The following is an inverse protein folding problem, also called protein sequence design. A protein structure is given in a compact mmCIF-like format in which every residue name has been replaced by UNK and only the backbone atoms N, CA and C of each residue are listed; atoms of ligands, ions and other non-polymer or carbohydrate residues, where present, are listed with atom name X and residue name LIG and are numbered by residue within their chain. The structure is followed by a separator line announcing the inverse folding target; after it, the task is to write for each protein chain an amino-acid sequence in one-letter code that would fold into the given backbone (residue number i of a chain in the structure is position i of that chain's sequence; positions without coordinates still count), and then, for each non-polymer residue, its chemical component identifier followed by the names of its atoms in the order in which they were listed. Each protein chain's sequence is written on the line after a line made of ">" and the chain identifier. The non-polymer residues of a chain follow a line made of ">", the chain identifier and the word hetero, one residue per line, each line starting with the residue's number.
data_IF_256857810349
#
_entry.id   IF_256857810349
#
_cell.length_a   1.000
_cell.length_b   1.000
_cell.length_c   1.000
_cell.angle_alpha   90.00
_cell.angle_beta   90.00
_cell.angle_gamma   90.00
#
_symmetry.space_group_name_H-M   'P 1'
#
loop_
_entity.id
_entity.type
_entity.pdbx_description
1 polymer ?
#
# COMPACT_ATOMS: atom_id res chain seq x y z
N UNK A 1 -10.68 -15.16 25.73
CA UNK A 1 -11.41 -14.10 25.35
C UNK A 1 -10.86 -12.19 25.50
N UNK A 2 -10.13 -11.94 26.74
CA UNK A 2 -9.71 -10.48 26.71
C UNK A 2 -8.72 -10.48 25.25
N UNK A 3 -7.63 -11.43 25.74
CA UNK A 3 -6.81 -11.20 24.40
C UNK A 3 -7.26 -11.05 22.74
N UNK A 4 -7.94 -11.84 22.92
CA UNK A 4 -8.81 -11.93 21.46
C UNK A 4 -9.27 -10.46 21.58
N UNK A 5 -10.27 -9.70 22.00
CA UNK A 5 -10.80 -8.22 22.10
C UNK A 5 -9.39 -7.50 21.83
N UNK A 6 -8.95 -7.49 22.60
CA UNK A 6 -7.47 -6.79 22.75
C UNK A 6 -6.86 -6.66 20.86
N UNK A 7 -6.50 -7.92 20.52
CA UNK A 7 -6.18 -8.05 19.27
C UNK A 7 -6.84 -7.47 18.30
N UNK A 8 -8.18 -7.48 18.17
CA UNK A 8 -9.41 -7.28 17.51
C UNK A 8 -9.00 -5.72 17.23
N UNK A 9 -9.06 -5.19 18.52
CA UNK A 9 -9.30 -3.98 18.84
C UNK A 9 -8.05 -3.30 18.25
N UNK A 10 -6.88 -3.38 18.60
CA UNK A 10 -5.57 -3.11 17.41
C UNK A 10 -5.82 -3.13 16.49
N UNK A 11 -6.14 -4.29 15.53
CA UNK A 11 -6.35 -4.83 14.11
C UNK A 11 -7.47 -3.75 13.44
N UNK A 12 -8.45 -3.17 14.38
CA UNK A 12 -9.11 -2.55 13.91
C UNK A 12 -8.61 -0.62 13.58
N UNK A 13 -7.59 -0.65 14.81
CA UNK A 13 -7.00 0.81 14.86
C UNK A 13 -6.12 0.83 13.39
N UNK A 14 -5.19 -0.33 13.34
CA UNK A 14 -4.62 -0.43 12.12
C UNK A 14 -4.91 -0.08 11.44
N UNK A 15 -6.25 -0.79 11.13
CA UNK A 15 -6.83 -0.66 9.80
C UNK A 15 -7.93 0.28 9.60
N UNK A 16 -7.96 1.44 10.46
CA UNK A 16 -8.39 2.73 10.38
C UNK A 16 -7.16 4.15 9.74
N UNK A 17 -6.13 3.65 10.56
CA UNK A 17 -5.16 4.08 10.09
C UNK A 17 -4.28 4.24 8.85
N UNK A 18 -4.41 2.63 8.22
CA UNK A 18 -3.96 2.54 6.96
C UNK A 18 -5.09 2.81 6.07
N UNK A 19 -6.60 2.27 6.28
CA UNK A 19 -7.17 2.84 5.12
C UNK A 19 -7.32 4.60 5.00
N UNK A 20 -7.17 5.17 6.37
CA UNK A 20 -6.94 6.89 5.65
C UNK A 20 -5.89 7.21 5.19
N UNK A 21 -4.72 6.83 5.43
CA UNK A 21 -3.45 7.29 5.04
C UNK A 21 -3.80 6.72 3.37
N UNK A 22 -3.68 5.99 3.48
CA UNK A 22 -3.51 4.83 1.93
C UNK A 22 -4.42 5.53 0.67
N UNK A 23 -5.55 5.99 1.06
CA UNK A 23 -6.37 6.52 0.35
C UNK A 23 -6.15 7.67 -0.18
N UNK A 24 -5.88 8.31 -0.04
CA UNK A 24 -4.82 9.34 -0.68
C UNK A 24 -3.83 8.77 -1.82
N UNK A 25 -3.41 7.82 -1.28
CA UNK A 25 -2.15 7.35 -2.51
C UNK A 25 -3.04 7.04 -3.95
N UNK A 26 -4.27 6.28 -3.78
CA UNK A 26 -4.86 5.87 -4.50
C UNK A 26 -6.31 6.82 -5.14
N UNK A 27 -7.12 7.67 -4.67
CA UNK A 27 -7.69 8.59 -4.72
C UNK A 27 -7.34 10.31 -4.82
N UNK A 28 -5.97 10.22 -4.06
CA UNK A 28 -5.42 11.68 -4.11
C UNK A 28 -5.52 11.94 -5.91
N UNK A 29 -4.86 11.41 -6.50
CA UNK A 29 -4.66 12.51 -7.88
C UNK A 29 -6.14 12.53 -8.38
N UNK A 30 -6.97 11.42 -8.37
CA UNK A 30 -8.29 12.18 -9.09
C UNK A 30 -9.36 13.20 -8.55
N UNK A 31 -8.87 13.41 -7.22
CA UNK A 31 -9.39 14.79 -6.41
C UNK A 31 -8.86 15.67 -6.46
N UNK A 32 -7.50 15.69 -6.40
CA UNK A 32 -6.65 16.68 -6.43
C UNK A 32 -7.00 17.01 -7.88
N UNK A 33 -6.77 16.51 -8.93
CA UNK A 33 -7.00 16.81 -10.00
C UNK A 33 -8.28 17.90 -9.99
N UNK A 34 -9.31 17.57 -9.81
CA UNK A 34 -10.95 18.20 -9.80
C UNK A 34 -11.46 17.34 -10.97
N UNK A 35 -11.25 16.09 -10.86
CA UNK A 35 -11.68 14.75 -12.18
C UNK A 35 -13.48 14.45 -11.31
N UNK A 36 -12.97 14.42 -9.96
CA UNK A 36 -14.40 13.72 -9.34
C UNK A 36 -14.29 14.84 -7.94
N UNK A 37 -15.08 15.18 -7.42
CA UNK A 37 -15.49 15.18 -5.95
C UNK A 37 -14.76 14.28 -4.52
N UNK A 38 -14.34 15.01 -3.65
CA UNK A 38 -13.57 14.37 -2.59
C UNK A 38 -14.55 12.87 -2.34
N UNK A 39 -16.06 13.40 -2.27
CA UNK A 39 -16.75 12.32 -1.52
C UNK A 39 -17.19 10.85 -2.73
N UNK A 40 -16.87 11.38 -3.75
CA UNK A 40 -16.89 9.98 -4.91
C UNK A 40 -15.86 9.77 -4.80
N UNK A 41 -14.56 10.58 -4.45
CA UNK A 41 -13.27 9.77 -4.66
C UNK A 41 -13.16 8.53 -2.84
N UNK A 42 -13.59 9.03 -2.22
CA UNK A 42 -13.94 8.59 -1.31
C UNK A 42 -14.92 6.90 -0.94
N UNK A 43 -16.04 7.18 -1.59
CA UNK A 43 -16.70 6.23 -2.30
C UNK A 43 -16.15 5.25 -3.16
N UNK A 44 -15.67 5.28 -4.11
CA UNK A 44 -14.92 4.70 -5.64
C UNK A 44 -13.33 3.99 -4.41
N UNK A 45 -12.45 4.78 -3.75
CA UNK A 45 -11.85 3.52 -2.37
C UNK A 45 -12.09 2.72 -1.73
N UNK A 46 -13.32 3.65 -1.06
CA UNK A 46 -13.83 2.25 0.25
C UNK A 46 -14.34 1.35 -0.61
N UNK A 47 -15.14 1.36 -1.45
CA UNK A 47 -15.38 0.30 -2.20
C UNK A 47 -14.06 -0.82 -2.87
N UNK A 48 -13.41 0.08 -3.27
CA UNK A 48 -12.46 -0.66 -3.79
C UNK A 48 -12.35 -1.89 -2.55
N UNK A 49 -11.45 -0.74 -1.64
CA UNK A 49 -10.89 -1.26 -0.83
C UNK A 49 -11.84 -3.10 0.35
N UNK A 50 -12.41 -2.92 0.32
CA UNK A 50 -14.12 -3.74 0.71
C UNK A 50 -14.12 -4.61 -0.15
N UNK A 51 -14.05 -4.53 -1.30
CA UNK A 51 -13.92 -5.44 -2.70
C UNK A 51 -12.72 -6.38 -2.66
N UNK A 52 -11.93 -5.94 -2.62
CA UNK A 52 -10.17 -6.58 -2.35
C UNK A 52 -9.97 -7.19 -1.42
N UNK A 53 -10.48 -6.69 -0.47
CA UNK A 53 -10.27 -7.34 1.26
C UNK A 53 -11.16 -8.21 1.35
N UNK A 54 -12.72 -8.77 0.49
CA UNK A 54 -13.87 -9.88 -0.10
C UNK A 54 -13.62 -10.97 -0.57
N UNK A 55 -13.07 -10.35 -1.92
CA UNK A 55 -12.38 -11.14 -3.12
C UNK A 55 -11.16 -12.02 -3.26
N UNK A 56 -10.41 -10.83 -2.20
CA UNK A 56 -8.98 -11.55 -2.26
C UNK A 56 -7.93 -11.51 -1.31
N UNK A 57 -8.42 -11.02 -0.21
CA UNK A 57 -7.95 -10.94 1.26
C UNK A 57 -7.34 -12.37 1.71
N UNK A 58 -7.95 -12.90 1.56
CA UNK A 58 -7.71 -14.79 2.03
C UNK A 58 -6.24 -14.99 1.52
N UNK A 59 -5.57 -14.54 0.08
CA UNK A 59 -4.30 -14.79 -0.97
C UNK A 59 -3.39 -14.87 0.27
N UNK A 60 -3.05 -13.60 1.44
CA UNK A 60 -2.18 -13.69 2.06
C UNK A 60 -2.00 -14.83 3.41
N UNK A 61 -3.36 -15.61 3.56
CA UNK A 61 -3.11 -16.69 4.61
C UNK A 61 -2.22 -17.38 4.78
N UNK A 62 -1.82 -17.75 4.11
CA UNK A 62 -0.01 -18.16 3.85
C UNK A 62 0.90 -17.72 4.78
N UNK A 63 1.04 -16.14 4.38
CA UNK A 63 2.00 -15.31 4.51
C UNK A 63 2.00 -14.89 6.19
N UNK A 64 0.83 -15.34 6.27
CA UNK A 64 0.36 -14.34 8.28
C UNK A 64 0.48 -15.22 8.45
N UNK A 65 0.28 -16.57 8.59
CA UNK A 65 0.19 -17.99 9.22
C UNK A 65 2.22 -18.19 9.32
N UNK A 66 3.01 -18.17 8.07
CA UNK A 66 4.13 -18.53 7.93
C UNK A 66 5.10 -17.45 8.38
N UNK A 67 4.90 -16.60 8.62
CA UNK A 67 5.63 -15.27 9.53
C UNK A 67 5.48 -14.93 10.51
N UNK A 68 4.42 -15.14 11.47
CA UNK A 68 4.17 -14.92 12.68
C UNK A 68 2.81 -16.06 13.51
N UNK A 69 3.86 -16.87 14.86
CA UNK A 69 3.02 -17.67 15.27
C UNK A 69 1.38 -17.07 15.54
N UNK A 70 0.86 -18.51 15.70
CA UNK A 70 -0.45 -17.76 15.59
C UNK A 70 -0.93 -17.98 17.17
N UNK A 71 -0.96 -16.83 18.00
CA UNK A 71 -0.91 -16.06 19.34
C UNK A 71 -1.21 -14.89 19.51
N UNK A 72 -2.53 -14.91 19.77
CA UNK A 72 -3.23 -13.44 20.23
C UNK A 72 -2.17 -12.18 20.76
N UNK A 73 -1.22 -13.01 21.73
CA UNK A 73 0.03 -11.97 22.63
C UNK A 73 0.71 -11.71 21.24
N UNK A 74 1.58 -12.21 20.54
CA UNK A 74 2.84 -12.46 19.69
C UNK A 74 1.81 -11.30 18.14
N UNK A 75 1.02 -11.55 17.98
CA UNK A 75 -0.27 -11.18 16.97
C UNK A 75 -0.25 -9.39 17.40
N UNK A 76 -0.99 -8.91 18.67
CA UNK A 76 -1.06 -8.00 19.73
C UNK A 76 0.30 -7.41 19.59
N UNK A 77 1.54 -7.64 19.97
CA UNK A 77 2.82 -7.05 19.86
C UNK A 77 3.34 -6.39 18.21
N UNK A 78 2.93 -7.06 17.39
CA UNK A 78 3.20 -6.97 15.81
C UNK A 78 2.50 -5.81 15.41
N UNK A 79 1.10 -5.71 15.61
CA UNK A 79 0.32 -4.76 15.53
C UNK A 79 0.39 -3.65 16.38
N UNK A 80 0.67 -3.20 17.81
CA UNK A 80 1.20 -2.42 18.24
C UNK A 80 2.40 -1.68 18.28
N UNK A 81 3.38 -2.37 17.30
CA UNK A 81 4.82 -2.00 17.09
C UNK A 81 4.27 -1.00 15.54
N UNK A 82 3.47 -1.89 14.90
CA UNK A 82 3.14 -1.17 13.70
C UNK A 82 2.23 0.33 13.76
N UNK A 83 1.28 0.08 14.81
CA UNK A 83 0.78 1.23 15.38
C UNK A 83 1.50 2.21 15.63
N UNK A 84 2.44 2.23 16.44
CA UNK A 84 3.66 3.03 16.85
C UNK A 84 4.96 3.85 15.78
N UNK A 85 4.90 2.69 15.25
CA UNK A 85 5.91 3.42 14.42
C UNK A 85 4.99 4.05 13.16
N UNK A 86 3.75 3.50 12.72
CA UNK A 86 3.02 4.58 11.89
C UNK A 86 2.41 5.94 12.15
N UNK A 87 2.25 6.09 13.26
CA UNK A 87 2.31 6.77 14.20
C UNK A 87 3.83 8.17 14.44
N UNK A 88 4.32 7.71 14.71
CA UNK A 88 5.41 8.39 14.76
C UNK A 88 6.14 8.58 13.31
N UNK A 89 5.49 7.57 12.07
CA UNK A 89 6.33 8.61 11.12
C UNK A 89 5.29 9.79 10.25
N UNK A 90 4.26 8.94 10.62
CA UNK A 90 2.93 10.26 10.10
C UNK A 90 3.37 11.70 11.29
N UNK A 91 3.45 11.88 12.82
CA UNK A 91 4.16 13.09 13.14
C UNK A 91 5.30 13.59 12.29
N UNK A 92 6.77 12.60 12.09
CA UNK A 92 7.68 13.21 11.11
C UNK A 92 7.80 13.57 9.92
N UNK A 93 6.86 13.04 9.47
CA UNK A 93 5.98 13.45 7.72
C UNK A 93 6.98 12.13 6.89
N UNK A 94 7.44 11.35 7.69
CA UNK A 94 8.32 10.56 7.11
C UNK A 94 7.86 9.35 6.32
N UNK A 95 8.02 8.79 5.50
CA UNK A 95 7.57 7.92 4.00
C UNK A 95 7.38 6.43 4.82
N UNK A 96 7.12 6.25 5.73
CA UNK A 96 7.38 4.99 6.15
C UNK A 96 6.13 3.70 5.55
N UNK A 97 6.35 2.47 5.11
CA UNK A 97 6.09 1.23 4.83
C UNK A 97 5.30 0.81 5.68
N UNK A 98 4.06 0.84 5.71
CA UNK A 98 3.52 -0.29 6.90
C UNK A 98 3.40 -1.63 6.99
N UNK A 99 3.31 -2.15 5.75
CA UNK A 99 3.91 -3.68 4.94
C UNK A 99 4.91 -3.94 5.93
N UNK A 100 5.99 -3.46 5.36
CA UNK A 100 7.43 -3.46 5.62
C UNK A 100 7.92 -3.51 7.35
N UNK A 101 6.98 -2.87 8.01
CA UNK A 101 7.04 -2.85 9.88
C UNK A 101 6.53 -4.14 10.09
N UNK A 102 5.48 -4.41 9.17
CA UNK A 102 4.72 -5.63 9.75
C UNK A 102 5.31 -6.87 9.74
N UNK A 103 5.87 -7.00 8.52
CA UNK A 103 6.36 -7.90 8.37
C UNK A 103 7.88 -8.14 9.03
N UNK A 104 8.63 -6.78 8.91
CA UNK A 104 9.78 -7.05 9.62
C UNK A 104 9.56 -7.37 11.42
N UNK A 105 8.54 -6.73 11.98
CA UNK A 105 8.30 -7.07 13.32
C UNK A 105 7.85 -8.99 13.78
N UNK A 106 6.82 -9.06 12.68
CA UNK A 106 6.08 -10.33 12.42
C UNK A 106 7.63 -11.67 11.93
N UNK A 107 8.84 -11.16 11.74
CA UNK A 107 9.80 -12.32 11.43
C UNK A 107 10.83 -11.98 12.76
N UNK A 108 10.60 -10.71 13.36
CA UNK A 108 11.27 -10.21 14.81
C UNK A 108 10.98 -11.44 15.84
N UNK A 109 9.39 -11.14 15.90
CA UNK A 109 8.79 -11.78 16.95
C UNK A 109 9.04 -13.46 16.53
N UNK A 110 9.35 -14.01 15.46
CA UNK A 110 9.09 -15.31 15.26
C UNK A 110 10.16 -16.17 15.81
N UNK A 111 11.43 -15.38 15.52
CA UNK A 111 12.51 -15.49 15.94
C UNK A 111 13.02 -15.46 17.87
N UNK A 112 12.70 -14.48 17.98
CA UNK A 112 12.27 -14.48 19.34
C UNK A 112 11.80 -15.49 19.96
N UNK A 113 10.63 -16.03 19.59
CA UNK A 113 9.62 -17.19 19.78
C UNK A 113 10.36 -18.43 19.64
N UNK A 114 11.35 -18.76 19.15
CA UNK A 114 12.13 -19.84 18.79
C UNK A 114 12.01 -20.60 17.74
N UNK A 115 10.81 -19.58 16.85
CA UNK A 115 10.54 -20.22 15.47
C UNK A 115 11.26 -19.90 14.16
N UNK A 116 11.84 -20.60 13.90
CA UNK A 116 12.16 -19.76 12.63
C UNK A 116 10.85 -20.18 11.29
N UNK A 117 10.79 -18.72 10.43
CA UNK A 117 10.00 -18.65 9.36
C UNK A 117 10.36 -19.04 8.37
N UNK A 118 9.32 -19.37 7.26
CA UNK A 118 9.59 -19.95 6.05
C UNK A 118 10.34 -19.41 5.44
N UNK A 119 11.53 -19.94 4.75
CA UNK A 119 12.77 -18.88 4.01
C UNK A 119 12.46 -19.37 2.59
N UNK A 120 11.86 -20.07 1.96
CA UNK A 120 11.36 -19.78 0.50
C UNK A 120 10.40 -18.91 0.62
N UNK A 121 9.34 -18.58 1.73
CA UNK A 121 8.29 -17.43 1.33
C UNK A 121 9.10 -16.06 1.84
N UNK A 122 10.49 -16.23 2.59
CA UNK A 122 11.25 -15.23 3.09
C UNK A 122 11.81 -14.36 1.84
N UNK A 123 12.39 -15.60 1.05
CA UNK A 123 13.37 -15.22 -0.17
C UNK A 123 12.24 -14.28 -1.13
N UNK A 124 11.60 -14.99 -1.50
CA UNK A 124 10.06 -14.33 -2.29
C UNK A 124 9.92 -13.18 -1.99
N UNK A 125 9.22 -12.72 -0.90
CA UNK A 125 9.02 -11.54 -0.27
C UNK A 125 10.08 -10.58 -0.36
N UNK A 126 11.21 -11.16 0.16
CA UNK A 126 12.37 -9.75 -0.68
C UNK A 126 12.87 -9.66 -1.69
N UNK A 127 12.74 -10.74 -2.96
CA UNK A 127 12.33 -10.98 -4.25
C UNK A 127 11.86 -10.13 -4.56
N UNK A 128 10.26 -9.83 -4.00
CA UNK A 128 9.02 -9.20 -4.69
C UNK A 128 9.35 -7.77 -4.57
N UNK A 129 10.46 -7.14 -2.93
CA UNK A 129 10.50 -5.93 -3.31
C UNK A 129 11.60 -5.23 -3.48
N UNK A 130 12.62 -6.42 -4.21
CA UNK A 130 13.59 -5.48 -5.16
C UNK A 130 12.84 -5.31 -6.42
N UNK A 131 12.10 -6.82 -6.90
CA UNK A 131 11.90 -6.83 -8.42
C UNK A 131 10.71 -5.56 -8.68
N UNK A 132 9.38 -5.36 -7.44
CA UNK A 132 8.61 -5.22 -8.08
C UNK A 132 9.20 -3.66 -8.29
N UNK A 133 9.84 -2.66 -7.36
CA UNK A 133 10.01 -1.22 -7.68
C UNK A 133 10.91 -1.27 -8.57
N UNK A 134 11.63 -2.30 -9.34
CA UNK A 134 12.24 -2.18 -10.39
C UNK A 134 11.79 -1.88 -12.04
N UNK A 135 10.40 -3.01 -11.77
CA UNK A 135 9.57 -3.11 -12.97
C UNK A 135 8.75 -2.17 -13.18
N UNK A 136 8.16 -1.31 -11.96
CA UNK A 136 7.18 -0.57 -11.77
C UNK A 136 7.92 0.65 -12.44
N UNK A 137 9.37 1.38 -12.17
CA UNK A 137 10.11 2.05 -13.10
C UNK A 137 10.16 1.67 -14.40
N UNK A 138 10.21 0.85 -14.94
CA UNK A 138 10.19 -0.03 -16.53
C UNK A 138 9.17 -0.14 -16.84
N UNK A 139 7.96 -0.16 -16.43
CA UNK A 139 6.69 -0.37 -17.23
C UNK A 139 6.04 0.87 -17.56
N UNK A 140 6.47 2.00 -16.14
CA UNK A 140 6.27 3.39 -16.26
C UNK A 140 6.95 4.39 -17.40
N UNK A 141 7.97 4.07 -17.12
CA UNK A 141 8.87 4.68 -18.08
C UNK A 141 8.14 4.19 -19.57
N UNK A 142 8.80 2.70 -19.85
CA UNK A 142 8.09 2.02 -21.16
C UNK A 142 6.89 2.80 -21.86
N UNK A 143 6.17 2.51 -21.18
CA UNK A 143 4.49 3.14 -21.00
C UNK A 143 4.37 4.49 -21.49
N UNK A 144 4.86 5.03 -20.36
CA UNK A 144 4.99 6.79 -20.78
C UNK A 144 5.80 7.31 -22.58
N UNK A 145 6.86 5.94 -22.77
CA UNK A 145 8.05 6.57 -23.70
C UNK A 145 7.31 6.53 -24.98
N UNK A 146 6.04 5.53 -25.20
CA UNK A 146 5.16 4.93 -25.63
C UNK A 146 4.74 6.11 -26.39
N UNK A 147 3.50 6.55 -25.12
CA UNK A 147 2.94 7.79 -25.26
C UNK A 147 3.54 8.90 -25.80
N UNK A 148 4.30 9.15 -25.72
CA UNK A 148 5.49 10.43 -26.21
C UNK A 148 5.86 10.50 -27.67
N UNK A 149 6.14 9.41 -27.58
CA UNK A 149 6.79 9.16 -29.57
C UNK A 149 5.66 8.76 -30.37
N UNK A 150 4.14 8.77 -29.75
CA UNK A 150 3.16 8.32 -30.73
C UNK A 150 2.25 8.83 -29.61
N UNK A 151 2.12 10.49 -30.47
CA UNK A 151 0.93 11.34 -29.34
C UNK A 151 -0.55 11.45 -30.38
N UNK A 152 -0.89 11.24 -29.36
CA UNK A 152 -2.41 10.80 -29.84
C UNK A 152 -3.13 12.12 -30.63
N UNK A 153 -3.91 12.13 -31.82
CA UNK A 153 -4.27 12.79 -32.98
C UNK A 153 -5.25 13.73 -32.68
N UNK A 154 -6.12 12.96 -31.28
CA UNK A 154 -7.30 13.94 -30.91
C UNK A 154 -7.05 14.06 -29.42
N UNK A 155 -6.18 15.45 -28.86
CA UNK A 155 -6.25 15.13 -27.73
C UNK A 155 -7.18 15.78 -26.85
N UNK A 156 -8.21 15.97 -26.92
CA UNK A 156 -9.87 16.18 -26.02
C UNK A 156 -9.90 14.76 -25.92
N UNK A 157 -10.39 13.56 -26.62
CA UNK A 157 -10.70 12.47 -26.87
C UNK A 157 -9.97 11.69 -25.98
N UNK A 158 -8.67 11.72 -25.89
CA UNK A 158 -7.58 11.13 -24.81
C UNK A 158 -7.87 11.66 -23.43
N UNK A 159 -7.70 13.04 -23.45
CA UNK A 159 -8.10 13.73 -22.30
C UNK A 159 -8.85 12.71 -21.44
N UNK A 160 -9.95 13.26 -21.72
CA UNK A 160 -11.42 12.69 -21.55
C UNK A 160 -11.33 11.02 -20.99
N UNK A 161 -10.61 9.98 -21.94
CA UNK A 161 -10.23 8.75 -22.05
C UNK A 161 -8.95 8.79 -20.61
N UNK A 162 -8.12 9.26 -20.23
CA UNK A 162 -7.03 9.52 -19.68
C UNK A 162 -7.83 9.78 -18.11
N UNK A 163 -9.03 10.56 -18.24
CA UNK A 163 -9.58 11.21 -17.16
C UNK A 163 -10.38 9.91 -16.20
N UNK A 164 -10.98 9.02 -17.32
CA UNK A 164 -11.92 7.72 -16.61
C UNK A 164 -10.75 6.51 -16.45
N UNK A 165 -9.77 6.46 -17.55
CA UNK A 165 -8.71 5.63 -17.02
C UNK A 165 -8.22 5.66 -15.63
N UNK A 166 -7.93 6.83 -15.17
CA UNK A 166 -7.46 7.33 -13.78
C UNK A 166 -8.24 7.17 -12.36
N UNK A 167 -9.88 6.85 -13.32
CA UNK A 167 -10.49 6.74 -12.07
C UNK A 167 -10.55 5.31 -11.99
N UNK A 168 -10.87 3.91 -12.63
CA UNK A 168 -10.16 2.85 -13.28
C UNK A 168 -9.12 2.63 -11.93
N UNK A 169 -8.39 2.91 -12.10
CA UNK A 169 -6.59 2.93 -11.75
C UNK A 169 -7.07 3.09 -10.62
N UNK A 170 -7.34 4.54 -10.19
CA UNK A 170 -7.37 4.67 -8.61
C UNK A 170 -8.30 3.36 -7.87
N UNK A 171 -9.77 3.12 -8.31
CA UNK A 171 -10.41 2.26 -8.04
C UNK A 171 -9.40 0.58 -7.82
N UNK A 172 -8.79 0.10 -9.08
CA UNK A 172 -7.62 -0.63 -8.72
C UNK A 172 -6.84 -0.50 -8.21
N UNK A 173 -5.96 0.50 -7.34
CA UNK A 173 -5.18 0.26 -6.78
C UNK A 173 -5.80 0.66 -4.94
N UNK A 174 -6.88 0.47 -5.05
CA UNK A 174 -7.72 0.82 -3.34
C UNK A 174 -7.77 -0.83 -3.52
N UNK A 175 -8.32 -1.48 -4.74
CA UNK A 175 -8.95 -2.83 -4.27
C UNK A 175 -7.66 -3.66 -4.00
N UNK A 176 -6.61 -3.48 -5.09
CA UNK A 176 -5.21 -4.06 -4.16
C UNK A 176 -4.43 -3.61 -3.04
N UNK A 177 -4.84 -2.84 -2.62
CA UNK A 177 -4.66 -2.20 -0.81
C UNK A 177 -5.30 -3.42 -0.29
N UNK A 178 -6.69 -3.52 -0.80
CA UNK A 178 -7.66 -4.22 0.27
C UNK A 178 -7.31 -5.71 0.07
N UNK A 179 -6.93 -6.28 -0.86
CA UNK A 179 -6.41 -7.55 -1.01
C UNK A 179 -5.59 -7.75 -0.10
N UNK A 180 -4.36 -7.09 -0.41
CA UNK A 180 -2.72 -7.13 0.14
C UNK A 180 -2.74 -6.76 1.28
N UNK A 181 -2.75 -5.66 1.85
CA UNK A 181 -2.09 -4.65 2.71
C UNK A 181 -3.78 -5.21 4.23
N UNK A 182 -4.58 -5.01 4.00
CA UNK A 182 -5.58 -5.36 4.21
C UNK A 182 -5.99 -6.91 4.69
N UNK A 183 -5.95 -7.31 3.92
CA UNK A 183 -5.93 -9.13 3.86
C UNK A 183 -4.68 -9.30 4.52
N UNK A 184 -3.65 -9.19 4.71
CA UNK A 184 -2.83 -9.70 5.43
C UNK A 184 -2.83 -9.55 6.97
N UNK A 185 -3.35 -8.16 6.85
CA UNK A 185 -3.71 -7.90 8.91
C UNK A 185 -5.27 -8.69 8.92
N UNK A 186 -6.13 -8.79 7.83
CA UNK A 186 -7.06 -9.89 8.30
C UNK A 186 -6.70 -11.13 8.70
N UNK A 187 -5.62 -11.45 8.25
CA UNK A 187 -5.30 -13.28 8.42
C UNK A 187 -4.56 -13.63 9.41
N UNK A 188 -3.51 -12.23 9.60
CA UNK A 188 -3.41 -12.29 11.28
C UNK A 188 -3.86 -12.13 12.60
N UNK A 189 -5.17 -11.55 12.41
CA UNK A 189 -6.14 -11.47 13.12
C UNK A 189 -6.91 -12.54 13.00
N UNK A 190 -6.54 -14.09 12.13
CA UNK A 190 -7.29 -15.66 11.97
C UNK A 190 -8.84 -15.55 11.43
N UNK A 191 -8.57 -14.33 10.81
CA UNK A 191 -10.19 -14.03 9.70
C UNK A 191 -11.22 -14.16 10.49
N UNK A 192 -12.33 -14.37 9.72
CA UNK A 192 -13.74 -14.75 10.20
C UNK A 192 -14.60 -13.32 10.14
N UNK A 193 -15.69 -13.33 10.50
CA UNK A 193 -16.74 -12.69 9.80
C UNK A 193 -16.88 -11.45 10.98
N UNK A 194 -16.46 -11.78 12.46
CA UNK A 194 -16.44 -10.77 13.34
C UNK A 194 -15.31 -9.78 12.74
N UNK A 195 -13.99 -10.40 12.55
CA UNK A 195 -12.93 -9.80 12.07
C UNK A 195 -12.86 -8.46 11.24
N UNK A 196 -13.88 -9.48 9.72
CA UNK A 196 -13.85 -8.84 8.76
C UNK A 196 -14.89 -7.62 8.96
N UNK A 197 -16.19 -7.60 9.78
CA UNK A 197 -17.14 -7.42 9.92
C UNK A 197 -16.47 -5.66 10.77
N UNK A 198 -15.61 -5.72 11.76
CA UNK A 198 -14.48 -4.93 12.46
C UNK A 198 -13.57 -4.47 11.39
N UNK A 199 -12.66 -4.77 10.45
CA UNK A 199 -12.04 -4.50 9.64
C UNK A 199 -12.99 -2.96 8.57
N UNK A 200 -14.37 -3.75 8.15
CA UNK A 200 -15.46 -3.12 7.28
C UNK A 200 -15.50 -1.50 7.72
N UNK A 201 -15.67 -1.97 8.84
CA UNK A 201 -16.24 -0.89 9.97
C UNK A 201 -14.92 0.34 9.60
N UNK A 202 -13.48 -0.77 10.15
CA UNK A 202 -12.37 0.80 10.35
C UNK A 202 -11.86 0.98 9.14
N UNK A 203 -12.21 0.51 7.92
CA UNK A 203 -12.50 1.47 6.26
C UNK A 203 -12.65 1.95 6.40
N UNK A 204 -14.27 2.24 6.75
CA UNK A 204 -14.85 3.61 6.45
C UNK A 204 -14.58 4.66 7.36
N UNK A 205 -14.40 4.24 8.65
CA UNK A 205 -13.89 5.12 9.70
C UNK A 205 -12.81 6.37 9.08
N UNK A 206 -11.90 5.25 9.08
CA UNK A 206 -10.42 5.49 8.53
C UNK A 206 -10.33 6.54 6.96
N UNK A 207 -10.98 5.47 6.27
CA UNK A 207 -11.75 6.73 4.46
C UNK A 207 -12.14 8.19 4.87
N UNK A 208 -13.63 7.73 5.81
CA UNK A 208 -14.18 9.07 5.75
C UNK A 208 -13.27 10.20 6.79
N UNK A 209 -13.14 9.66 8.02
CA UNK A 209 -12.40 10.76 8.85
C UNK A 209 -10.82 11.05 9.01
N UNK A 210 -9.65 10.15 8.27
CA UNK A 210 -9.12 10.44 8.36
C UNK A 210 -8.13 11.02 7.19
N UNK A 211 -8.33 10.55 5.72
CA UNK A 211 -8.04 10.67 4.98
C UNK A 211 -7.85 12.23 4.46
N UNK A 212 -8.92 13.41 4.59
CA UNK A 212 -8.89 14.28 4.06
C UNK A 212 -7.83 15.52 4.20
N UNK A 213 -7.09 15.31 4.90
CA UNK A 213 -5.85 15.69 5.21
C UNK A 213 -4.62 15.60 3.99
N UNK A 214 -4.46 13.70 4.40
CA UNK A 214 -3.72 13.42 2.82
C UNK A 214 -4.21 13.44 1.38
N UNK A 215 -5.23 13.14 1.33
CA UNK A 215 -5.72 13.91 0.12
C UNK A 215 -5.61 14.82 -0.22
N UNK A 216 -5.47 15.82 0.46
CA UNK A 216 -5.78 17.90 -0.23
C UNK A 216 -3.77 17.43 -0.46
N UNK A 217 -3.14 16.67 0.70
CA UNK A 217 -1.62 17.30 0.39
C UNK A 217 -0.99 16.28 -0.57
N UNK A 218 -1.50 15.20 -1.12
CA UNK A 218 -0.74 14.43 -2.10
C UNK A 218 -1.58 14.99 -3.47
N UNK A 219 -3.07 15.31 -3.43
CA UNK A 219 -3.56 16.06 -4.42
C UNK A 219 -2.58 16.87 -5.17
N UNK A 220 -1.82 18.11 -4.03
CA UNK A 220 -1.30 18.95 -4.29
C UNK A 220 0.02 18.71 -4.46
N UNK A 221 1.00 17.93 -4.58
CA UNK A 221 1.98 17.30 -4.91
C UNK A 221 2.10 16.55 -5.96
N UNK A 222 1.07 15.64 -6.64
CA UNK A 222 0.92 15.26 -7.80
C UNK A 222 0.36 15.75 -8.72
N UNK A 223 -0.04 17.34 -8.73
CA UNK A 223 -0.80 18.11 -9.69
C UNK A 223 -0.12 18.50 -10.60
N UNK A 224 1.24 18.53 -10.71
CA UNK A 224 2.20 19.05 -11.39
C UNK A 224 2.57 17.75 -12.65
N UNK A 225 2.07 16.18 -12.17
CA UNK A 225 1.87 15.60 -13.19
C UNK A 225 0.90 15.22 -13.93
N UNK A 226 1.17 14.96 -15.38
CA UNK A 226 0.28 14.64 -16.60
C UNK A 226 -0.67 13.43 -15.58
N UNK A 227 -2.36 13.90 -16.16
CA UNK A 227 -3.25 12.58 -16.40
C UNK A 227 -2.42 11.03 -16.67
N UNK A 228 -1.79 11.26 -17.80
CA UNK A 228 -1.45 9.73 -18.51
C UNK A 228 -0.50 9.31 -17.66
N UNK A 229 0.89 9.65 -16.84
CA UNK A 229 1.96 9.55 -15.89
C UNK A 229 1.25 9.06 -14.69
N UNK A 230 0.20 9.65 -14.48
CA UNK A 230 -0.28 9.41 -12.86
C UNK A 230 -1.26 7.79 -13.38
N UNK A 231 -2.18 7.81 -13.97
CA UNK A 231 -2.45 6.62 -15.12
C UNK A 231 -2.18 5.58 -14.88
N UNK A 232 -0.34 5.60 -15.43
CA UNK A 232 0.47 4.71 -15.99
C UNK A 232 0.85 4.45 -14.67
N UNK A 233 1.52 5.41 -13.64
CA UNK A 233 2.46 4.52 -12.61
C UNK A 233 1.20 3.96 -11.38
N UNK A 234 -0.26 4.77 -10.99
CA UNK A 234 -1.24 3.67 -10.44
C UNK A 234 -1.60 2.19 -11.41
N UNK A 235 -2.08 2.24 -12.18
CA UNK A 235 -1.59 0.73 -12.94
C UNK A 235 -0.73 -0.25 -12.83
N UNK A 236 0.60 0.27 -13.26
CA UNK A 236 1.63 -0.32 -12.98
C UNK A 236 1.84 -1.02 -11.78
N UNK A 237 1.94 0.34 -10.43
CA UNK A 237 1.82 0.06 -8.98
C UNK A 237 0.72 -1.21 -8.57
N UNK A 238 -0.93 -0.91 -9.39
CA UNK A 238 -1.43 -2.22 -8.87
C UNK A 238 -1.66 -3.19 -9.52
N UNK A 239 -1.23 -3.66 -10.47
CA UNK A 239 -0.62 -4.47 -11.05
C UNK A 239 0.07 -5.30 -10.92
N UNK A 240 1.44 -4.65 -9.68
CA UNK A 240 2.49 -5.51 -9.57
C UNK A 240 1.54 -5.55 -7.69
N UNK A 241 1.23 -5.17 -7.43
CA UNK A 241 0.52 -5.52 -5.95
C UNK A 241 0.08 -6.67 -6.11
N UNK A 242 -1.21 -6.49 -6.80
CA UNK A 242 -1.42 -7.73 -7.77
C UNK A 242 -1.27 -8.84 -7.76
N UNK A 243 -0.46 -8.61 -8.51
CA UNK A 243 0.68 -10.32 -8.79
C UNK A 243 1.42 -10.87 -7.75
N UNK A 244 1.64 -9.94 -6.72
CA UNK A 244 2.42 -9.97 -5.32
C UNK A 244 1.36 -11.01 -4.47
N UNK A 245 -0.07 -9.82 -4.28
CA UNK A 245 -1.47 -10.66 -3.97
C UNK A 245 -1.42 -11.70 -4.35
N UNK A 246 -1.70 -12.56 -5.31
CA UNK A 246 -1.76 -13.85 -6.11
C UNK A 246 -0.77 -14.88 -5.35
N UNK A 247 0.50 -14.74 -5.84
CA UNK A 247 1.69 -15.06 -5.64
C UNK A 247 1.60 -15.24 -3.37
N UNK A 248 0.41 -14.83 -2.99
CA UNK A 248 0.44 -14.45 -1.39
C UNK A 248 1.45 -13.96 -0.74
N UNK A 249 2.26 -12.57 -1.30
CA UNK A 249 2.92 -12.11 -1.18
C UNK A 249 2.98 -10.52 -0.49
N UNK A 250 3.44 -10.26 0.94
CA UNK A 250 2.66 -9.02 1.49
C UNK A 250 3.94 -8.13 0.46
N UNK A 251 3.03 -7.11 -0.20
CA UNK A 251 3.91 -5.89 -0.78
C UNK A 251 3.42 -4.37 -0.83
N UNK A 252 4.44 -3.41 -0.79
CA UNK A 252 4.18 -2.44 -0.27
C UNK A 252 3.83 -1.66 -1.44
N UNK A 253 2.72 -1.11 -1.51
CA UNK A 253 1.85 -0.29 -2.42
C UNK A 253 2.42 1.08 -2.49
N UNK A 254 3.23 1.60 -1.69
CA UNK A 254 3.96 2.93 -1.52
C UNK A 254 5.40 3.12 -2.57
N UNK A 255 5.58 1.62 -2.17
CA UNK A 255 7.08 1.03 -2.88
C UNK A 255 6.80 1.45 -4.39
N UNK A 256 5.53 0.29 -5.02
CA UNK A 256 5.49 0.01 -5.98
C UNK A 256 4.93 1.49 -6.92
N UNK A 257 4.43 2.35 -6.36
CA UNK A 257 3.80 3.58 -6.81
C UNK A 257 5.10 4.77 -6.74
N UNK A 258 5.75 4.91 -5.95
CA UNK A 258 6.90 5.82 -5.89
C UNK A 258 7.49 5.20 -6.67
N UNK A 259 8.21 4.07 -7.05
CA UNK A 259 8.62 3.83 -7.92
C UNK A 259 8.28 3.93 -9.65
N UNK A 260 6.84 3.53 -9.79
CA UNK A 260 6.39 4.16 -10.76
C UNK A 260 6.21 5.54 -11.34
N UNK A 261 6.19 6.07 -10.35
CA UNK A 261 5.94 7.95 -10.43
C UNK A 261 7.31 8.12 -11.16
N UNK A 262 9.06 7.75 -10.65
CA UNK A 262 9.99 7.86 -10.66
C UNK A 262 10.01 7.33 -12.06
N UNK A 263 10.05 6.06 -12.55
CA UNK A 263 9.70 5.54 -13.96
C UNK A 263 8.84 6.64 -15.20
N UNK A 264 7.74 7.15 -14.52
CA UNK A 264 6.93 8.14 -15.01
C UNK A 264 7.75 9.46 -15.45
N UNK A 265 8.20 10.28 -14.57
CA UNK A 265 9.18 11.12 -14.83
C UNK A 265 10.51 11.42 -15.48
N UNK A 266 11.56 9.95 -15.52
CA UNK A 266 12.59 9.53 -16.48
C UNK A 266 12.36 9.43 -18.07
N UNK A 267 10.57 9.15 -18.49
CA UNK A 267 10.24 9.08 -19.76
C UNK A 267 10.70 10.46 -20.36
N UNK A 268 10.07 11.70 -19.74
CA UNK A 268 10.17 12.93 -20.24
C UNK A 268 11.90 13.54 -20.19
N UNK A 269 12.50 13.55 -19.02
CA UNK A 269 13.50 14.30 -19.18
C UNK A 269 15.05 13.45 -18.21
N UNK A 270 16.10 12.68 -18.30
CA UNK A 270 16.70 12.48 -17.64
C UNK A 270 17.09 13.42 -16.62
N UNK A 271 17.81 14.75 -16.95
CA UNK A 271 18.21 15.67 -16.39
C UNK A 271 17.31 16.09 -15.19
N UNK A 272 16.20 16.26 -15.24
CA UNK A 272 14.84 17.02 -14.89
C UNK A 272 14.55 16.33 -13.33
N UNK A 273 14.96 15.10 -12.83
CA UNK A 273 14.75 14.20 -12.14
C UNK A 273 15.84 14.80 -10.57
N UNK A 274 15.06 14.93 -9.48
CA UNK A 274 15.70 14.99 -8.57
C UNK A 274 15.66 13.86 -7.37
N UNK A 275 16.96 12.99 -7.38
CA UNK A 275 16.83 11.30 -7.49
C UNK A 275 16.69 11.29 -6.03
N UNK A 276 17.09 12.66 -5.03
CA UNK A 276 17.44 12.71 -3.88
C UNK A 276 16.26 11.96 -3.16
N UNK A 277 14.79 12.60 -3.23
CA UNK A 277 13.87 12.10 -2.41
C UNK A 277 13.35 10.85 -2.85
N UNK A 278 13.79 10.19 -3.58
CA UNK A 278 13.38 8.64 -4.02
C UNK A 278 14.51 7.72 -3.44
N UNK A 279 15.90 8.23 -3.07
CA UNK A 279 16.86 7.08 -2.17
C UNK A 279 16.34 7.62 -1.03
N UNK A 280 16.21 8.33 -0.27
CA UNK A 280 15.30 8.90 1.02
C UNK A 280 14.46 7.92 1.15
N UNK A 281 13.18 7.97 0.26
CA UNK A 281 11.98 7.04 0.21
C UNK A 281 12.57 5.40 0.35
N UNK A 282 13.63 4.81 -0.56
CA UNK A 282 14.27 3.96 -0.46
C UNK A 282 15.29 3.45 0.77
N UNK A 283 15.70 4.10 1.49
CA UNK A 283 15.98 4.44 2.92
C UNK A 283 15.20 3.82 4.14
N UNK A 284 13.79 4.42 3.89
CA UNK A 284 12.68 4.72 5.09
C UNK A 284 12.29 2.96 4.48
N UNK A 285 12.37 2.71 3.42
CA UNK A 285 11.83 0.99 3.46
C UNK A 285 12.75 -0.07 3.90
N UNK A 286 13.61 0.46 3.55
CA UNK A 286 14.94 -0.35 4.45
C UNK A 286 14.86 -0.31 6.31
N UNK A 287 14.82 1.02 6.47
CA UNK A 287 14.86 1.19 7.85
C UNK A 287 13.69 0.17 8.67
N UNK A 288 12.50 0.82 7.30
CA UNK A 288 11.18 0.14 8.39
C UNK A 288 11.04 -1.10 8.81
N UNK A 289 12.02 -1.79 7.86
CA UNK A 289 11.84 -3.45 7.89
C UNK A 289 12.37 -3.71 9.44
N UNK A 290 13.79 -3.10 9.11
CA UNK A 290 15.03 -3.04 10.30
C UNK A 290 14.46 -3.02 11.57
N UNK A 291 13.34 -1.64 11.72
CA UNK A 291 13.08 -1.22 12.61
C UNK A 291 11.63 -2.07 13.72
N UNK A 292 11.07 -2.45 12.11
CA UNK A 292 10.34 -3.88 12.90
C UNK A 292 10.73 -5.36 13.30
N UNK A 293 11.50 -5.57 12.76
CA UNK A 293 12.23 -6.90 12.84
C UNK A 293 12.90 -6.33 14.71
N UNK A 294 13.80 -5.15 14.62
CA UNK A 294 14.45 -5.24 16.08
C UNK A 294 13.64 -4.93 17.11
N UNK A 295 12.80 -4.42 17.06
CA UNK A 295 11.45 -4.01 17.77
C UNK A 295 10.82 -5.43 17.97
N UNK A 296 10.22 -6.20 16.99
CA UNK A 296 10.23 -7.78 17.44
C UNK A 296 11.00 -8.54 17.97
N UNK A 297 12.03 -8.50 17.82
CA UNK A 297 12.85 -9.03 18.01
C UNK A 297 13.38 -9.66 19.65
N UNK A 298 13.25 -8.29 20.52
CA UNK A 298 13.57 -7.58 21.83
C UNK A 298 12.55 -8.18 22.55
N UNK A 299 11.51 -7.90 22.28
CA UNK A 299 10.19 -8.31 22.83
C UNK A 299 10.04 -9.47 23.09
#
# INVERSE_FOLDING_TARGET
>A
MQLFLITVLLGAILTILVSGNNLSVSVGTIVGARIIGRWTGVLIGVFGYISGLLLEGESLRYAATALLPHSYYFISIALLISITAFIIATLLRAPLSLTMVLVGSSIGISIHAGRIPDQGLLLLIVAMWIISPVLSIAISYLSNKVLIRNPPKDIWKTAISMKGLLVVASFFTSFTLGANTLGFILNLLGGGSVVLTVMVVGIIIGSVFLSKGVIKRVGEEMYGMRYSSATISLLSSAILVEVATILGVPLSNSQALSAGVVGSGLSYTFKAINIRPFLLIVATWIISTFLGFFLGYII
#
